data_IF_044709850633
#
_entry.id   IF_044709850633
#
_cell.length_a   1.000
_cell.length_b   1.000
_cell.length_c   1.000
_cell.angle_alpha   90.00
_cell.angle_beta   90.00
_cell.angle_gamma   90.00
#
_symmetry.space_group_name_H-M   'P 1'
#
loop_
_entity.id
_entity.type
_entity.pdbx_description
1 polymer ?
#
# COMPACT_ATOMS: atom_id res chain seq x y z
N UNK A 1 -31.52 0.93 23.38
CA UNK A 1 -31.02 -0.17 22.46
C UNK A 1 -29.86 0.61 21.13
N UNK A 2 -30.66 1.67 21.21
CA UNK A 2 -29.71 2.70 20.16
C UNK A 2 -28.06 2.81 20.34
N UNK A 3 -28.21 2.95 21.36
CA UNK A 3 -26.76 3.42 22.18
C UNK A 3 -25.70 2.48 21.88
N UNK A 4 -26.32 1.17 22.26
CA UNK A 4 -25.09 -0.03 22.11
C UNK A 4 -25.08 -0.17 20.47
N UNK A 5 -26.42 -0.43 19.71
CA UNK A 5 -26.26 -0.51 18.60
C UNK A 5 -25.15 0.87 18.03
N UNK A 6 -25.13 2.03 18.29
CA UNK A 6 -24.59 3.54 18.03
C UNK A 6 -23.16 2.63 17.65
N UNK A 7 -22.84 2.74 19.48
CA UNK A 7 -21.21 2.14 19.58
C UNK A 7 -20.40 1.33 18.78
N UNK A 8 -20.99 -0.25 18.30
CA UNK A 8 -20.98 -0.83 17.46
C UNK A 8 -20.65 -0.53 16.34
N UNK A 9 -21.66 -0.13 15.28
CA UNK A 9 -21.64 0.86 14.10
C UNK A 9 -20.18 1.46 14.05
N UNK A 10 -19.78 2.67 15.62
CA UNK A 10 -19.38 3.45 15.08
C UNK A 10 -17.44 2.75 15.32
N UNK A 11 -17.70 1.68 16.09
CA UNK A 11 -16.40 0.89 16.05
C UNK A 11 -15.99 0.28 14.54
N UNK A 12 -17.28 -0.30 13.61
CA UNK A 12 -17.01 -1.33 12.40
C UNK A 12 -16.50 0.09 11.35
N UNK A 13 -17.26 1.12 11.76
CA UNK A 13 -17.22 2.33 10.74
C UNK A 13 -15.87 2.96 10.69
N UNK A 14 -15.12 2.83 11.97
CA UNK A 14 -13.53 3.05 12.08
C UNK A 14 -12.80 1.88 11.69
N UNK A 15 -12.86 0.55 12.05
CA UNK A 15 -12.20 -0.48 10.94
C UNK A 15 -12.47 -0.77 9.87
N UNK A 16 -13.49 -0.54 9.19
CA UNK A 16 -13.85 -0.66 7.96
C UNK A 16 -13.32 0.79 6.99
N UNK A 17 -13.34 1.85 7.56
CA UNK A 17 -12.36 2.92 7.06
C UNK A 17 -10.79 3.11 6.38
N UNK A 18 -10.38 1.99 7.98
CA UNK A 18 -8.77 1.96 7.97
C UNK A 18 -8.56 0.54 6.80
N UNK A 19 -9.43 -0.28 6.36
CA UNK A 19 -9.07 -1.23 6.46
C UNK A 19 -9.25 -0.38 4.52
N UNK A 20 -10.55 0.24 4.34
CA UNK A 20 -10.76 0.85 2.94
C UNK A 20 -9.64 1.66 2.81
N UNK A 21 -8.70 1.97 3.61
CA UNK A 21 -7.57 3.82 3.12
C UNK A 21 -6.49 2.48 3.11
N UNK A 22 -6.26 1.77 3.63
CA UNK A 22 -5.50 0.23 3.63
C UNK A 22 -5.38 -0.28 1.76
N UNK A 23 -6.64 -0.66 1.37
CA UNK A 23 -6.84 -1.37 0.44
C UNK A 23 -6.66 -0.49 -1.05
N UNK A 24 -7.13 1.12 -1.36
CA UNK A 24 -6.60 2.30 -1.65
C UNK A 24 -5.11 2.31 -1.73
N UNK A 25 -4.64 2.74 -0.72
CA UNK A 25 -2.95 3.01 -0.99
C UNK A 25 -2.47 1.79 -1.45
N UNK A 26 -2.94 0.15 -1.30
CA UNK A 26 -2.48 -1.26 -1.62
C UNK A 26 -2.64 -0.83 -3.39
N UNK A 27 -3.54 -0.62 -4.09
CA UNK A 27 -3.76 -0.41 -5.33
C UNK A 27 -2.86 0.38 -5.73
N UNK A 28 -2.82 1.44 -5.13
CA UNK A 28 -1.21 2.47 -5.71
C UNK A 28 -0.14 2.62 -5.72
N UNK A 29 0.18 1.62 -4.83
CA UNK A 29 1.54 1.12 -4.73
C UNK A 29 1.19 0.05 -5.87
N UNK A 30 0.54 -1.01 -6.05
CA UNK A 30 0.98 -1.94 -7.36
C UNK A 30 0.79 -1.36 -8.30
N UNK A 31 0.19 0.13 -8.44
CA UNK A 31 0.16 0.63 -9.99
C UNK A 31 1.65 1.50 -9.93
N UNK A 32 1.88 1.81 -8.73
CA UNK A 32 3.16 2.41 -8.83
C UNK A 32 4.61 1.46 -9.21
N UNK A 33 4.49 0.14 -8.73
CA UNK A 33 5.28 -0.86 -9.12
C UNK A 33 5.42 -1.18 -10.53
N UNK A 34 4.22 -1.23 -10.77
CA UNK A 34 3.98 -1.68 -13.03
C UNK A 34 4.30 -0.67 -13.46
N UNK A 35 4.28 0.69 -13.31
CA UNK A 35 4.74 1.73 -14.00
C UNK A 35 6.58 1.66 -14.14
N UNK A 36 6.64 1.95 -12.64
CA UNK A 36 8.31 1.42 -12.47
C UNK A 36 8.91 0.44 -12.97
N UNK A 37 8.15 -0.74 -13.24
CA UNK A 37 8.56 -1.88 -13.53
C UNK A 37 8.71 -1.40 -15.19
N UNK A 38 7.98 -0.97 -15.96
CA UNK A 38 7.76 -0.97 -17.13
C UNK A 38 8.98 0.25 -17.78
N UNK A 39 9.27 1.03 -16.66
CA UNK A 39 10.23 2.22 -17.51
C UNK A 39 11.69 1.34 -17.21
N UNK A 40 11.93 0.24 -16.04
CA UNK A 40 12.76 -0.67 -16.05
C UNK A 40 12.97 -1.83 -17.33
N UNK A 41 12.21 -1.73 -18.08
CA UNK A 41 12.07 -3.01 -18.66
C UNK A 41 11.98 -2.16 -20.36
N UNK A 42 11.92 -0.86 -20.57
CA UNK A 42 12.06 0.13 -21.18
C UNK A 42 13.38 0.75 -21.32
N UNK A 43 14.04 0.42 -20.41
CA UNK A 43 15.65 0.52 -20.35
C UNK A 43 15.52 2.71 -20.02
N UNK A 44 14.25 3.15 -19.64
CA UNK A 44 14.45 4.33 -18.80
C UNK A 44 14.30 4.62 -17.16
N UNK A 45 15.01 5.97 -17.27
CA UNK A 45 15.35 6.16 -15.89
C UNK A 45 14.27 5.66 -14.55
N UNK A 46 14.29 5.25 -13.46
CA UNK A 46 13.18 4.95 -12.84
C UNK A 46 13.64 5.03 -11.17
N UNK A 47 12.79 5.40 -10.05
CA UNK A 47 13.04 5.90 -9.38
C UNK A 47 11.88 4.48 -7.77
N UNK A 48 12.49 4.47 -6.93
CA UNK A 48 11.64 3.73 -6.20
C UNK A 48 10.66 4.28 -4.95
N UNK A 49 10.76 5.93 -4.98
CA UNK A 49 10.79 6.71 -4.09
C UNK A 49 9.05 7.00 -4.28
N UNK A 50 8.23 6.86 -5.23
CA UNK A 50 7.11 6.93 -4.85
C UNK A 50 6.68 5.67 -4.30
N UNK A 51 6.78 4.43 -4.93
CA UNK A 51 6.19 3.47 -4.12
C UNK A 51 6.41 3.06 -2.53
N UNK A 52 8.08 3.86 -1.99
CA UNK A 52 7.98 3.87 -0.80
C UNK A 52 7.46 4.63 0.15
N UNK A 53 6.58 6.08 -0.75
CA UNK A 53 6.15 7.16 -0.26
C UNK A 53 4.80 6.09 0.58
N UNK A 54 3.97 5.52 -0.13
CA UNK A 54 3.24 5.02 -0.18
C UNK A 54 3.06 3.67 0.32
N UNK A 55 4.13 3.09 0.94
CA UNK A 55 4.61 1.89 1.27
C UNK A 55 4.64 2.37 2.56
N UNK A 56 5.14 3.83 3.13
CA UNK A 56 5.34 4.25 4.54
C UNK A 56 3.74 4.62 5.00
N UNK A 57 3.07 5.14 4.11
CA UNK A 57 1.66 5.54 4.33
C UNK A 57 1.04 4.10 4.95
N UNK A 58 0.91 3.20 4.18
CA UNK A 58 0.69 2.04 4.93
C UNK A 58 1.09 0.94 6.51
N UNK A 59 2.31 1.62 6.06
CA UNK A 59 2.91 1.19 7.64
C UNK A 59 2.66 1.99 9.03
N UNK A 60 2.32 3.24 9.12
CA UNK A 60 1.61 3.69 9.25
C UNK A 60 0.32 3.75 10.08
N UNK A 61 -0.72 3.44 8.87
CA UNK A 61 -1.63 2.32 8.98
C UNK A 61 -1.55 1.42 10.36
N UNK A 62 -0.72 0.46 9.60
CA UNK A 62 -0.34 -0.70 10.06
C UNK A 62 -0.15 -0.31 11.58
N UNK A 63 0.46 0.34 12.33
CA UNK A 63 0.91 0.47 13.64
C UNK A 63 -0.28 0.26 14.28
N UNK A 64 -1.58 0.55 14.07
CA UNK A 64 -2.95 0.34 14.85
C UNK A 64 -2.92 -0.79 14.48
N UNK A 65 -2.28 -1.89 14.16
CA UNK A 65 -2.44 -3.02 14.09
C UNK A 65 -3.32 -3.81 13.70
N UNK A 66 -4.33 -2.53 12.46
CA UNK A 66 -5.51 -3.16 12.33
C UNK A 66 -4.83 -4.02 10.67
N UNK A 67 -4.06 -4.29 10.04
CA UNK A 67 -3.48 -4.18 8.97
C UNK A 67 -1.74 -4.61 8.82
N UNK A 68 -1.17 -5.37 8.09
CA UNK A 68 -0.27 -5.75 7.85
C UNK A 68 0.81 -4.97 7.45
N UNK A 69 2.36 -5.02 8.28
CA UNK A 69 3.13 -3.86 7.61
C UNK A 69 3.53 -4.81 5.78
N UNK A 70 4.22 -3.73 4.91
CA UNK A 70 4.66 -3.55 3.84
C UNK A 70 6.24 -3.83 3.95
N UNK A 71 6.57 -4.23 2.74
CA UNK A 71 8.55 -4.00 2.50
C UNK A 71 8.73 -2.84 2.04
N UNK A 72 9.48 -2.20 1.64
CA UNK A 72 9.74 -1.27 0.85
C UNK A 72 10.73 -1.83 -0.06
N UNK A 73 10.81 -0.85 -1.33
CA UNK A 73 11.00 -1.62 -2.69
C UNK A 73 12.66 -0.86 -3.03
N UNK A 74 13.00 -2.08 -3.54
CA UNK A 74 14.55 -1.53 -3.38
C UNK A 74 15.04 -1.58 -5.21
N UNK A 75 15.78 -0.73 -5.42
CA UNK A 75 16.08 -0.73 -6.82
C UNK A 75 16.45 -1.97 -7.92
N UNK A 76 17.31 -2.79 -6.91
CA UNK A 76 17.27 -4.42 -7.28
C UNK A 76 16.61 -5.34 -7.25
N UNK A 77 15.24 -4.92 -6.41
CA UNK A 77 13.81 -5.63 -6.73
C UNK A 77 13.13 -5.26 -7.71
N UNK A 78 12.89 -4.22 -8.55
CA UNK A 78 12.03 -3.63 -9.67
C UNK A 78 13.25 -4.41 -10.79
N UNK A 79 14.62 -4.46 -10.62
CA UNK A 79 15.36 -4.76 -11.99
C UNK A 79 15.00 -6.29 -11.83
N UNK A 80 15.04 -6.93 -10.77
CA UNK A 80 14.54 -8.71 -10.95
C UNK A 80 13.26 -8.94 -10.94
N UNK A 81 12.54 -8.33 -11.21
CA UNK A 81 11.07 -8.63 -11.32
C UNK A 81 10.99 -8.21 -12.48
N UNK A 82 11.57 -7.48 -12.96
CA UNK A 82 11.28 -6.43 -14.86
C UNK A 82 12.24 -7.95 -15.50
N UNK A 83 12.84 -8.44 -15.11
CA UNK A 83 13.80 -9.95 -15.64
C UNK A 83 13.25 -11.01 -15.85
N UNK A 84 12.09 -11.28 -14.95
CA UNK A 84 11.63 -12.74 -14.86
C UNK A 84 10.03 -12.15 -15.68
N UNK A 85 9.75 -11.10 -15.80
CA UNK A 85 8.86 -10.39 -16.92
C UNK A 85 9.16 -10.83 -18.28
#
# INVERSE_FOLDING_TARGET
MSNVHEAITVHSNKQHQHIKHFLQLEQKREQAIEETVAKCQNGKPFTTYTINEITAEMNQLAKQGIVPTRRLVTKEMVEEYANRK
#
